data_IF_588747166298
#
_entry.id   IF_588747166298
#
_cell.length_a   1.000
_cell.length_b   1.000
_cell.length_c   1.000
_cell.angle_alpha   90.00
_cell.angle_beta   90.00
_cell.angle_gamma   90.00
#
_symmetry.space_group_name_H-M   'P 1'
#
loop_
_entity.id
_entity.type
_entity.pdbx_description
1 polymer ?
#
# COMPACT_ATOMS: atom_id res chain seq x y z
N UNK A 1 13.88 23.64 -37.21
CA UNK A 1 14.33 23.23 -36.49
C UNK A 1 13.37 23.60 -35.09
N UNK A 2 12.09 23.09 -34.86
CA UNK A 2 11.36 23.66 -33.64
C UNK A 2 11.85 22.69 -32.25
N UNK A 3 12.17 23.67 -31.60
CA UNK A 3 12.62 23.45 -30.13
C UNK A 3 11.55 22.74 -29.38
N UNK A 4 11.49 21.02 -29.41
CA UNK A 4 11.02 20.17 -28.43
C UNK A 4 10.97 21.27 -27.06
N UNK A 5 9.60 21.04 -26.09
CA UNK A 5 9.72 21.23 -24.95
C UNK A 5 10.17 20.81 -24.15
N UNK A 6 10.87 20.56 -23.16
CA UNK A 6 11.07 20.07 -22.48
C UNK A 6 9.95 18.44 -22.10
N UNK A 7 10.44 17.58 -22.09
CA UNK A 7 9.74 16.39 -21.34
C UNK A 7 9.55 16.63 -19.75
N UNK A 8 7.91 16.29 -19.02
CA UNK A 8 8.01 17.35 -17.70
C UNK A 8 8.61 15.63 -17.03
N UNK A 9 9.44 16.27 -16.67
CA UNK A 9 10.38 15.66 -15.52
C UNK A 9 9.63 15.05 -14.48
N UNK A 10 8.72 13.94 -14.78
CA UNK A 10 8.20 13.06 -13.50
C UNK A 10 8.99 12.56 -12.89
N UNK A 11 9.70 13.35 -11.91
CA UNK A 11 10.21 12.74 -10.54
C UNK A 11 8.91 12.08 -9.83
N UNK A 12 8.34 10.82 -9.93
CA UNK A 12 8.08 9.47 -9.09
C UNK A 12 9.08 9.75 -8.28
N UNK A 13 8.70 11.17 -7.25
CA UNK A 13 8.40 11.17 -5.80
C UNK A 13 8.03 10.25 -5.39
N UNK A 14 8.63 8.43 -5.21
CA UNK A 14 8.46 7.34 -4.84
C UNK A 14 7.04 8.16 -3.27
N UNK A 15 5.87 7.94 -3.70
CA UNK A 15 5.04 8.25 -3.09
C UNK A 15 5.53 7.05 -1.80
N UNK A 16 5.94 7.76 -0.72
CA UNK A 16 6.17 6.54 0.42
C UNK A 16 4.89 5.99 1.05
N UNK A 17 4.58 5.32 0.17
CA UNK A 17 2.70 4.56 0.21
C UNK A 17 2.88 3.89 1.86
N UNK A 18 1.82 3.93 2.67
CA UNK A 18 1.21 3.92 4.00
C UNK A 18 2.21 2.68 4.37
N UNK A 19 1.77 1.26 3.61
CA UNK A 19 2.66 0.58 4.09
C UNK A 19 4.25 0.88 3.81
N UNK A 20 4.61 1.27 3.08
CA UNK A 20 6.44 1.39 3.54
C UNK A 20 6.80 1.87 4.54
N UNK A 21 6.02 3.07 4.99
CA UNK A 21 6.33 3.86 6.04
C UNK A 21 5.91 2.83 7.69
N UNK A 22 4.71 2.29 7.47
CA UNK A 22 4.12 0.91 8.34
C UNK A 22 5.31 0.07 8.83
N UNK A 23 5.64 -0.54 7.71
CA UNK A 23 6.83 -1.22 7.80
C UNK A 23 8.33 -1.35 8.14
N UNK A 24 8.07 0.06 8.04
CA UNK A 24 9.61 0.57 8.59
C UNK A 24 9.67 0.27 10.54
N UNK A 25 8.09 0.40 10.77
CA UNK A 25 8.41 0.67 12.01
C UNK A 25 7.84 -0.45 12.07
N UNK A 26 8.16 -1.62 11.90
CA UNK A 26 7.62 -2.85 12.64
C UNK A 26 6.34 -3.23 12.83
N UNK A 27 5.08 -2.41 12.04
CA UNK A 27 3.48 -2.25 12.37
C UNK A 27 3.51 -4.49 12.06
N UNK A 28 4.20 -4.98 10.86
CA UNK A 28 4.02 -6.09 10.28
C UNK A 28 4.79 -6.90 10.82
N UNK A 29 5.43 -7.03 11.76
CA UNK A 29 6.54 -7.71 12.55
C UNK A 29 5.68 -8.99 13.28
N UNK A 30 6.21 -10.28 13.92
CA UNK A 30 5.14 -11.54 14.09
C UNK A 30 5.82 -12.12 15.22
N UNK A 31 6.95 -12.03 15.71
CA UNK A 31 8.04 -12.41 16.26
C UNK A 31 7.30 -12.60 17.75
N UNK A 32 5.96 -11.57 18.13
CA UNK A 32 5.53 -11.65 19.44
C UNK A 32 4.18 -11.76 19.55
N UNK A 33 3.70 -12.23 18.43
CA UNK A 33 2.42 -12.39 18.29
C UNK A 33 2.08 -13.45 18.34
N UNK A 34 0.47 -14.05 19.09
CA UNK A 34 0.09 -15.32 19.08
C UNK A 34 -0.13 -15.29 17.47
N UNK A 35 0.08 -17.04 17.53
CA UNK A 35 -0.02 -17.71 15.61
C UNK A 35 -1.30 -17.31 14.73
N UNK A 36 -2.50 -16.92 15.60
CA UNK A 36 -3.64 -17.31 14.82
C UNK A 36 -3.46 -15.47 14.44
N UNK A 37 -2.82 -14.25 15.27
CA UNK A 37 -3.09 -13.01 14.89
C UNK A 37 -1.73 -13.06 13.63
N UNK A 38 -0.18 -13.46 13.88
CA UNK A 38 0.84 -13.86 13.08
C UNK A 38 0.28 -14.10 11.82
N UNK A 39 -0.90 -15.28 11.78
CA UNK A 39 -1.19 -15.96 10.30
C UNK A 39 -2.45 -14.25 9.65
N UNK A 40 -2.98 -14.05 10.68
CA UNK A 40 -3.96 -12.87 10.40
C UNK A 40 -3.18 -11.27 9.78
N UNK A 41 -1.58 -11.01 10.02
CA UNK A 41 -1.13 -10.02 9.75
C UNK A 41 -0.72 -10.62 8.24
N UNK A 42 -0.21 -11.72 8.50
CA UNK A 42 0.55 -12.19 7.15
C UNK A 42 -0.18 -11.85 6.02
N UNK A 43 -1.67 -12.56 5.99
CA UNK A 43 -2.79 -12.34 4.75
C UNK A 43 -3.04 -10.74 4.80
N UNK A 44 -3.09 -9.75 6.06
CA UNK A 44 -3.31 -8.44 5.14
C UNK A 44 -1.75 -7.97 4.75
N UNK A 45 -0.47 -8.63 4.91
CA UNK A 45 0.46 -8.02 4.09
C UNK A 45 0.54 -8.05 3.01
N UNK A 46 -0.07 -9.80 2.67
CA UNK A 46 -0.08 -10.53 1.29
C UNK A 46 -1.28 -9.41 0.51
N UNK A 47 -2.50 -8.70 1.09
CA UNK A 47 -3.36 -8.41 0.19
C UNK A 47 -2.72 -6.83 -0.50
N UNK A 48 -1.49 -6.35 0.63
CA UNK A 48 -1.23 -5.08 0.27
C UNK A 48 -0.04 -5.23 -0.73
N UNK A 49 0.69 -6.61 -1.10
CA UNK A 49 1.76 -6.38 -1.50
C UNK A 49 1.09 -6.74 -3.16
N UNK A 50 -0.11 -7.59 -3.09
CA UNK A 50 -0.84 -7.56 -4.16
C UNK A 50 -1.36 -6.16 -4.96
N UNK A 51 -2.10 -5.25 -4.01
CA UNK A 51 -2.43 -3.97 -4.50
C UNK A 51 -1.44 -3.35 -4.59
N UNK A 52 -0.43 -3.14 -4.32
CA UNK A 52 0.77 -2.37 -4.90
C UNK A 52 1.33 -3.04 -6.18
N UNK A 53 1.58 -4.51 -6.60
CA UNK A 53 1.83 -4.88 -7.96
C UNK A 53 0.84 -4.59 -8.82
N UNK A 54 -0.97 -4.57 -8.65
CA UNK A 54 -1.48 -4.07 -9.31
C UNK A 54 -1.58 -2.63 -9.38
N UNK A 55 -1.43 -1.50 -8.44
CA UNK A 55 -1.40 -0.36 -8.84
C UNK A 55 0.02 -0.28 -9.48
N UNK A 56 1.16 -0.20 -9.72
CA UNK A 56 2.66 -0.12 -10.62
C UNK A 56 2.44 -0.73 -11.53
N UNK A 57 1.31 -1.88 -11.89
CA UNK A 57 0.68 -2.06 -13.35
C UNK A 57 -0.08 -0.99 -14.27
N UNK A 58 -1.48 -0.30 -13.41
CA UNK A 58 -2.41 0.37 -13.52
C UNK A 58 -1.11 1.72 -13.63
N UNK A 59 -0.17 2.36 -13.37
CA UNK A 59 0.71 3.55 -14.12
C UNK A 59 1.16 3.15 -15.62
N UNK A 60 0.91 2.37 -16.05
CA UNK A 60 1.29 2.12 -17.73
C UNK A 60 0.73 2.57 -18.15
N UNK A 61 1.47 3.43 -19.34
CA UNK A 61 0.77 4.59 -19.93
C UNK A 61 0.13 3.85 -21.40
N UNK A 62 -0.41 2.83 -21.62
CA UNK A 62 -0.37 2.13 -22.80
C UNK A 62 -2.10 1.70 -22.57
N UNK A 63 -3.01 1.91 -21.59
CA UNK A 63 -4.55 1.74 -21.29
C UNK A 63 -5.17 2.73 -22.18
N UNK A 64 -5.88 1.84 -23.27
CA UNK A 64 -7.07 2.55 -23.80
C UNK A 64 -8.17 3.84 -23.08
N UNK A 65 -8.22 3.01 -21.84
CA UNK A 65 -8.86 4.08 -21.08
C UNK A 65 -8.49 4.28 -19.40
N UNK A 66 -7.57 5.23 -19.66
CA UNK A 66 -6.83 6.07 -18.75
C UNK A 66 -7.44 6.43 -17.53
N UNK A 67 -8.76 7.30 -17.78
CA UNK A 67 -9.61 7.39 -16.76
C UNK A 67 -9.46 6.38 -15.24
N UNK A 68 -10.19 5.01 -16.55
CA UNK A 68 -10.60 4.16 -14.88
C UNK A 68 -9.26 3.46 -14.99
N UNK A 69 -7.81 3.59 -15.61
CA UNK A 69 -6.61 3.13 -14.67
C UNK A 69 -6.34 3.80 -13.48
N UNK A 70 -6.53 5.45 -13.57
CA UNK A 70 -6.39 6.04 -12.71
C UNK A 70 -7.16 6.07 -11.31
N UNK A 71 -8.66 6.44 -11.76
CA UNK A 71 -9.47 5.73 -10.81
C UNK A 71 -9.30 4.27 -10.01
N UNK A 72 -8.62 2.83 -10.70
CA UNK A 72 -8.16 1.81 -10.23
C UNK A 72 -6.97 1.77 -9.10
N UNK A 73 -6.23 2.70 -9.87
CA UNK A 73 -4.91 2.81 -9.48
C UNK A 73 -5.14 3.73 -7.39
N UNK A 74 -5.51 4.94 -7.59
CA UNK A 74 -6.28 5.19 -6.35
C UNK A 74 -6.85 4.64 -5.39
N UNK A 75 -7.77 3.21 -5.87
CA UNK A 75 -8.50 2.49 -5.27
C UNK A 75 -7.40 1.51 -4.37
N UNK A 76 -6.32 1.38 -5.38
CA UNK A 76 -5.12 0.39 -4.51
C UNK A 76 -4.81 1.39 -3.69
N UNK A 77 -4.74 2.35 -3.63
CA UNK A 77 -3.62 3.30 -2.58
C UNK A 77 -4.15 3.65 -1.42
N UNK A 78 -5.69 4.06 -1.72
CA UNK A 78 -6.93 4.11 -0.57
C UNK A 78 -7.21 2.72 0.03
N UNK A 79 -6.98 1.76 0.14
CA UNK A 79 -7.20 -0.07 -0.18
C UNK A 79 -6.08 -0.28 0.80
N UNK A 80 -5.00 0.02 0.55
CA UNK A 80 -3.46 -0.34 1.22
C UNK A 80 -3.66 0.83 2.17
N UNK A 81 -4.08 2.16 2.62
CA UNK A 81 -3.80 2.60 3.81
C UNK A 81 -4.90 2.12 4.49
N UNK A 82 -6.29 1.53 4.09
CA UNK A 82 -7.21 0.97 5.15
C UNK A 82 -6.82 -0.37 6.14
N UNK A 83 -6.01 -1.02 5.25
CA UNK A 83 -5.47 -2.70 5.43
C UNK A 83 -4.65 -2.10 6.58
N UNK A 84 -3.87 -0.90 6.29
CA UNK A 84 -2.64 -0.53 7.43
C UNK A 84 -3.35 -0.12 8.34
N UNK A 85 -4.21 0.42 8.59
CA UNK A 85 -5.10 1.00 9.69
C UNK A 85 -5.79 -0.21 10.63
N UNK A 86 -6.17 -1.27 9.64
CA UNK A 86 -6.91 -2.40 9.99
C UNK A 86 -5.69 -3.00 11.35
N UNK A 87 -4.57 -2.88 10.48
CA UNK A 87 -3.55 -4.20 11.11
C UNK A 87 -3.32 -3.07 12.37
N UNK A 88 -3.51 -1.89 12.48
CA UNK A 88 -3.05 -1.46 14.05
C UNK A 88 -4.08 -0.96 15.04
N UNK A 89 -4.88 -1.18 14.44
CA UNK A 89 -6.53 -1.53 15.23
C UNK A 89 -6.48 -2.50 15.97
N UNK A 90 -6.16 -3.85 14.56
CA UNK A 90 -5.90 -5.59 15.70
C UNK A 90 -5.17 -5.24 16.79
N UNK A 91 -3.97 -4.21 16.47
CA UNK A 91 -2.59 -5.13 17.31
C UNK A 91 -2.82 -3.67 18.72
N UNK A 92 -3.26 -2.80 18.51
CA UNK A 92 -4.07 -2.00 19.33
C UNK A 92 -5.20 -2.91 20.47
N UNK A 93 -6.29 -3.60 20.00
CA UNK A 93 -6.67 -4.60 20.74
C UNK A 93 -6.09 -5.42 21.80
N UNK A 94 -5.02 -6.38 20.72
CA UNK A 94 -3.94 -7.23 21.49
C UNK A 94 -3.42 -7.03 22.88
N UNK A 95 -2.73 -5.36 22.82
CA UNK A 95 -2.42 -4.63 23.74
C UNK A 95 -3.00 -4.32 25.12
N UNK A 96 -4.51 -4.13 24.92
CA UNK A 96 -5.80 -3.87 25.77
C UNK A 96 -5.10 -5.12 26.82
N UNK A 97 -4.92 -4.46 27.93
CA UNK A 97 -5.46 -6.13 29.04
C UNK A 97 -7.01 -6.01 29.15
N UNK A 98 -7.27 -7.17 29.30
CA UNK A 98 -8.64 -8.39 29.74
C UNK A 98 -8.35 -7.42 31.30
N UNK A 99 -9.46 -6.28 31.45
CA UNK A 99 -9.69 -5.88 32.76
C UNK A 99 -10.76 -6.63 33.31
#
# INVERSE_FOLDING_TARGET
MEAHPPCPDHRHVAQVDAYTHAARRGLFSTDMLPSATAQELARYEQAILHLRAASHSLQWPFYTNTTFAADQHRYCEESIGEIVQTVRDLLERQQQPLG
#
